data_IF_292307165254
#
_entry.id   IF_292307165254
#
_cell.length_a   1.000
_cell.length_b   1.000
_cell.length_c   1.000
_cell.angle_alpha   90.00
_cell.angle_beta   90.00
_cell.angle_gamma   90.00
#
_symmetry.space_group_name_H-M   'P 1'
#
loop_
_entity.id
_entity.type
_entity.pdbx_description
1 polymer ?
#
# COMPACT_ATOMS: atom_id res chain seq x y z
N UNK A 1 4.96 2.10 0.30
CA UNK A 1 6.09 1.76 0.45
C UNK A 1 7.05 2.94 -0.77
N UNK A 2 6.38 3.14 -1.59
CA UNK A 2 7.42 3.85 -2.79
C UNK A 2 6.75 5.69 -2.10
N UNK A 3 6.01 5.97 -2.05
CA UNK A 3 5.91 7.14 -1.43
C UNK A 3 6.65 7.81 -0.51
N UNK A 4 6.73 6.92 0.61
CA UNK A 4 7.77 7.07 2.00
C UNK A 4 8.97 7.13 1.63
N UNK A 5 9.69 5.86 0.46
CA UNK A 5 10.97 5.70 0.21
C UNK A 5 11.44 7.15 -0.72
N UNK A 6 10.40 7.42 -1.69
CA UNK A 6 10.92 8.85 -2.78
C UNK A 6 10.86 10.12 -1.66
N UNK A 7 9.84 10.37 -0.30
CA UNK A 7 10.38 11.13 0.46
C UNK A 7 11.27 11.48 1.59
N UNK A 8 11.48 10.21 1.42
CA UNK A 8 13.27 10.09 2.04
C UNK A 8 14.31 10.58 1.69
N UNK A 9 14.19 10.01 0.09
CA UNK A 9 15.48 10.27 -0.50
C UNK A 9 15.37 11.93 -1.25
N UNK A 10 14.39 12.34 -0.92
CA UNK A 10 14.25 13.54 -1.55
C UNK A 10 14.79 14.80 -0.35
N UNK A 11 14.32 14.28 1.05
CA UNK A 11 14.85 14.68 2.10
C UNK A 11 16.39 14.71 2.54
N UNK A 12 16.84 13.36 2.49
CA UNK A 12 18.31 12.80 2.57
C UNK A 12 17.80 11.99 4.00
N UNK A 13 19.60 12.19 4.87
CA UNK A 13 19.97 11.41 5.64
C UNK A 13 19.05 11.94 6.99
N UNK A 14 19.23 12.60 6.92
CA UNK A 14 18.51 13.52 8.34
C UNK A 14 17.07 13.20 8.06
N UNK A 15 16.18 12.73 7.09
CA UNK A 15 14.83 12.72 7.39
C UNK A 15 14.53 11.12 7.44
N UNK A 16 15.70 10.31 6.45
CA UNK A 16 16.08 8.51 6.83
C UNK A 16 16.69 8.30 8.67
N UNK A 17 17.00 9.27 9.31
CA UNK A 17 17.18 9.01 10.80
C UNK A 17 15.72 9.42 11.28
N UNK A 18 14.88 10.44 11.06
CA UNK A 18 13.65 10.97 11.50
C UNK A 18 13.05 9.53 11.35
N UNK A 19 13.04 8.99 10.30
CA UNK A 19 12.22 7.89 9.80
C UNK A 19 12.17 6.52 10.80
N UNK A 20 13.51 6.22 10.85
CA UNK A 20 14.20 5.27 11.52
C UNK A 20 13.73 5.16 13.32
N UNK A 21 14.18 6.06 13.66
CA UNK A 21 13.37 6.51 15.06
C UNK A 21 12.61 7.10 15.46
N UNK A 22 11.12 7.07 14.36
CA UNK A 22 9.78 7.10 14.80
C UNK A 22 9.35 5.69 14.97
N UNK A 23 9.74 4.46 14.94
CA UNK A 23 10.11 2.95 14.95
C UNK A 23 9.51 3.04 16.89
N UNK A 24 10.29 3.91 17.62
CA UNK A 24 9.56 4.25 19.13
C UNK A 24 8.50 5.20 18.79
N UNK A 25 8.05 5.39 18.37
CA UNK A 25 6.86 6.00 18.35
C UNK A 25 5.44 4.89 18.07
N UNK A 26 5.47 3.56 17.14
CA UNK A 26 5.15 3.00 16.74
C UNK A 26 4.82 1.87 17.39
N UNK A 27 6.25 1.66 18.07
CA UNK A 27 6.37 0.23 18.81
C UNK A 27 5.86 0.50 20.52
N UNK A 28 5.54 1.77 20.85
CA UNK A 28 4.80 2.47 21.97
C UNK A 28 3.64 2.64 21.74
N UNK A 29 2.66 2.54 20.80
CA UNK A 29 1.54 2.96 20.13
C UNK A 29 0.88 1.19 20.28
N UNK A 30 1.76 0.17 19.42
CA UNK A 30 1.25 -1.13 19.08
C UNK A 30 1.69 -1.83 20.87
N UNK A 31 2.59 -1.78 21.70
CA UNK A 31 2.66 -1.86 22.88
C UNK A 31 1.14 -1.80 23.86
N UNK A 32 0.69 -0.61 23.86
CA UNK A 32 0.10 -0.16 24.31
C UNK A 32 -1.52 -1.03 24.11
N UNK A 33 -1.93 -0.94 22.82
CA UNK A 33 -2.96 -1.55 22.48
C UNK A 33 -2.70 -3.24 22.60
N UNK A 34 -1.54 -3.78 22.61
CA UNK A 34 -1.49 -5.38 22.99
C UNK A 34 -1.63 -5.24 24.61
N UNK A 35 -0.75 -4.50 25.28
CA UNK A 35 -1.27 -4.51 26.91
C UNK A 35 -2.35 -4.26 27.35
N UNK A 36 -3.29 -4.04 26.52
CA UNK A 36 -4.72 -3.44 26.81
C UNK A 36 -5.45 -4.90 26.37
N UNK A 37 -5.45 -5.67 25.37
CA UNK A 37 -6.00 -7.18 25.05
C UNK A 37 -5.29 -7.90 25.21
N UNK A 38 -4.02 -8.22 25.35
CA UNK A 38 -3.26 -9.53 25.48
C UNK A 38 -4.18 -10.60 26.33
N UNK A 39 -4.05 -9.94 26.90
CA UNK A 39 -5.42 -11.10 28.35
C UNK A 39 -6.50 -12.22 27.67
N UNK A 40 -7.04 -11.01 27.20
CA UNK A 40 -8.35 -11.56 26.00
C UNK A 40 -7.72 -12.30 25.41
N UNK A 41 -6.34 -12.22 24.51
CA UNK A 41 -6.29 -13.22 23.67
C UNK A 41 -5.33 -13.65 24.02
N UNK A 42 -5.66 -14.59 25.27
CA UNK A 42 -4.59 -15.35 25.65
C UNK A 42 -3.09 -15.66 25.69
N UNK A 43 -2.81 -13.89 25.91
CA UNK A 43 -1.02 -14.26 26.05
C UNK A 43 -1.05 -13.42 27.24
N UNK A 44 0.09 -13.56 27.67
CA UNK A 44 0.86 -13.02 28.71
C UNK A 44 1.25 -11.37 28.79
N UNK A 45 0.93 -10.42 29.40
CA UNK A 45 0.99 -9.34 29.44
C UNK A 45 2.48 -8.45 29.49
N UNK A 46 3.10 -7.70 28.66
CA UNK A 46 4.36 -7.13 29.28
C UNK A 46 4.58 -6.62 30.93
N UNK A 47 5.89 -7.16 31.24
CA UNK A 47 6.01 -6.59 32.42
C UNK A 47 6.11 -5.14 32.55
N UNK A 48 5.99 -4.34 33.76
CA UNK A 48 6.32 -2.65 34.10
C UNK A 48 7.99 -2.59 33.69
N UNK A 49 8.74 -3.50 33.92
CA UNK A 49 10.30 -2.58 33.21
C UNK A 49 9.95 -2.79 31.65
N UNK A 50 9.23 -3.48 30.75
CA UNK A 50 9.17 -3.88 29.36
C UNK A 50 8.68 -2.40 29.15
N UNK A 51 7.89 -2.21 29.47
CA UNK A 51 6.68 -1.16 29.34
C UNK A 51 7.46 0.51 29.43
N UNK A 52 8.03 0.10 30.06
CA UNK A 52 8.76 1.28 30.55
C UNK A 52 9.77 1.80 29.94
N UNK A 53 10.82 0.79 29.54
CA UNK A 53 12.02 0.59 28.35
C UNK A 53 11.50 1.07 27.30
N UNK A 54 10.22 0.70 26.45
CA UNK A 54 9.59 1.43 25.82
C UNK A 54 8.81 2.55 25.44
N UNK A 55 8.76 3.35 26.78
CA UNK A 55 8.06 4.48 27.16
C UNK A 55 9.16 5.19 26.97
N UNK A 56 10.31 5.15 27.60
CA UNK A 56 11.55 5.77 27.81
C UNK A 56 11.90 6.10 26.69
N UNK A 57 12.15 5.04 25.66
CA UNK A 57 12.27 4.58 23.92
C UNK A 57 11.84 6.11 23.16
N UNK A 58 10.40 6.06 23.54
CA UNK A 58 9.38 7.18 22.68
C UNK A 58 9.92 8.31 23.49
N UNK A 59 10.17 8.43 24.63
CA UNK A 59 10.24 9.92 25.60
C UNK A 59 11.00 10.36 25.04
N UNK A 60 12.87 9.38 24.69
CA UNK A 60 14.22 10.09 23.80
C UNK A 60 13.88 10.80 23.18
N UNK A 61 12.56 9.57 22.29
CA UNK A 61 12.63 10.34 20.40
C UNK A 61 11.65 11.52 20.24
N UNK A 62 10.88 11.72 21.30
CA UNK A 62 10.11 12.96 21.17
C UNK A 62 10.90 14.29 21.59
N UNK A 63 12.05 14.13 22.64
CA UNK A 63 12.71 15.17 23.34
C UNK A 63 13.70 15.39 22.16
N UNK A 64 14.14 14.49 21.71
CA UNK A 64 15.34 14.83 20.39
C UNK A 64 14.50 15.70 19.11
N UNK A 65 13.11 14.88 18.58
CA UNK A 65 12.41 15.60 17.16
C UNK A 65 11.47 16.43 17.78
N UNK A 66 11.13 16.72 18.78
CA UNK A 66 10.03 17.82 19.18
C UNK A 66 8.45 17.00 20.05
N UNK A 67 8.10 17.50 20.09
CA UNK A 67 6.01 16.91 20.23
C UNK A 67 5.56 16.44 19.37
N UNK A 68 5.74 17.38 17.97
CA UNK A 68 5.26 16.73 16.50
C UNK A 68 5.60 15.21 16.33
N UNK A 69 6.43 14.83 16.96
CA UNK A 69 7.06 13.74 16.39
C UNK A 69 6.80 12.63 17.07
N UNK A 70 5.59 12.92 17.66
CA UNK A 70 4.72 11.95 18.35
C UNK A 70 3.08 11.61 17.68
N UNK A 71 3.13 12.73 16.87
CA UNK A 71 1.47 12.47 16.01
C UNK A 71 1.96 11.54 14.86
N UNK A 72 0.73 11.52 14.00
CA UNK A 72 0.68 10.12 13.15
C UNK A 72 1.93 11.11 11.73
N UNK A 73 2.66 10.20 11.84
CA UNK A 73 3.83 11.05 10.56
C UNK A 73 4.88 12.02 10.94
N UNK A 74 4.67 11.72 12.29
CA UNK A 74 5.70 12.81 13.05
C UNK A 74 6.65 12.92 12.79
N UNK A 75 7.78 11.94 12.20
CA UNK A 75 8.57 11.93 11.32
C UNK A 75 8.57 12.33 10.08
N UNK A 76 7.53 13.54 9.43
CA UNK A 76 7.99 14.35 7.85
C UNK A 76 7.78 15.32 8.71
N UNK A 77 7.09 15.53 9.85
CA UNK A 77 6.73 17.36 10.60
C UNK A 77 7.30 18.09 10.55
N UNK A 78 8.62 18.08 10.73
CA UNK A 78 9.56 18.95 10.58
C UNK A 78 10.12 19.57 8.75
N UNK A 79 9.54 18.90 7.84
CA UNK A 79 9.72 19.03 6.34
C UNK A 79 8.55 19.87 6.20
N UNK A 80 7.00 19.02 6.18
CA UNK A 80 5.75 19.32 5.81
C UNK A 80 5.25 20.72 6.92
N UNK A 81 6.36 21.43 7.92
CA UNK A 81 5.98 22.31 8.77
C UNK A 81 4.48 21.94 9.51
N UNK A 82 4.28 20.97 9.54
CA UNK A 82 2.35 20.73 10.33
C UNK A 82 2.63 19.88 11.41
N UNK A 83 2.04 20.51 12.46
CA UNK A 83 2.12 19.74 13.80
C UNK A 83 1.49 17.75 13.63
N UNK A 84 0.73 17.97 12.80
CA UNK A 84 -0.11 16.35 12.25
C UNK A 84 -0.33 16.13 11.23
N UNK A 85 1.04 15.94 10.39
CA UNK A 85 1.02 15.34 9.08
C UNK A 85 0.36 14.20 8.54
N UNK A 86 -0.02 14.29 7.31
CA UNK A 86 -1.00 13.35 6.88
C UNK A 86 -0.16 12.79 5.60
N UNK A 87 -0.33 11.69 5.34
CA UNK A 87 0.21 10.79 4.18
C UNK A 87 -0.49 11.55 2.76
N UNK A 88 -1.39 12.45 3.06
CA UNK A 88 -1.74 13.44 1.52
C UNK A 88 -0.38 14.43 1.53
N UNK A 89 -0.46 15.12 2.54
CA UNK A 89 0.89 15.56 2.71
C UNK A 89 2.03 15.26 1.95
N UNK A 90 2.24 14.01 2.73
CA UNK A 90 3.76 13.41 2.12
C UNK A 90 3.81 13.38 0.65
N UNK A 91 2.23 12.61 -0.16
CA UNK A 91 1.98 12.55 -1.43
C UNK A 91 2.63 14.00 -2.22
N UNK A 92 1.78 15.03 -1.95
CA UNK A 92 2.31 16.24 -2.44
C UNK A 92 2.71 16.70 -2.54
N UNK A 93 4.00 16.39 -1.71
CA UNK A 93 5.09 17.32 -1.32
C UNK A 93 6.20 16.50 -2.72
N UNK A 94 5.81 15.18 -2.84
CA UNK A 94 6.81 14.66 -3.89
C UNK A 94 5.97 14.54 -5.14
N UNK A 95 4.98 15.33 -5.36
CA UNK A 95 4.42 15.05 -6.45
C UNK A 95 3.85 13.65 -6.80
N UNK A 96 3.11 12.73 -6.10
CA UNK A 96 2.45 11.96 -6.32
C UNK A 96 1.16 11.99 -6.19
N UNK A 97 0.56 12.89 -5.54
CA UNK A 97 -1.15 13.12 -5.46
C UNK A 97 -2.06 13.02 -6.30
N UNK A 98 -1.58 12.60 -7.34
CA UNK A 98 -2.37 11.84 -8.59
C UNK A 98 -2.60 10.79 -8.44
N UNK A 99 -1.74 9.74 -7.87
CA UNK A 99 -1.99 8.46 -7.29
C UNK A 99 -2.76 8.03 -6.56
N UNK A 100 -3.50 9.38 -5.54
CA UNK A 100 -4.20 9.04 -4.67
C UNK A 100 -5.58 8.07 -4.96
N UNK A 101 -6.06 8.24 -6.04
CA UNK A 101 -7.11 7.43 -6.64
C UNK A 101 -7.01 5.89 -6.25
N UNK A 102 -5.64 5.25 -6.64
CA UNK A 102 -5.05 4.37 -6.60
C UNK A 102 -4.76 3.59 -5.13
N UNK A 103 -4.72 4.60 -4.43
CA UNK A 103 -4.32 4.31 -3.10
C UNK A 103 -5.66 4.37 -2.18
N UNK A 104 -6.79 4.80 -2.37
CA UNK A 104 -7.91 5.11 -2.29
C UNK A 104 -8.64 3.11 -2.69
N UNK A 105 -8.47 3.48 -3.73
CA UNK A 105 -9.15 1.85 -4.33
C UNK A 105 -8.23 0.55 -3.26
N UNK A 106 -7.56 0.87 -2.78
CA UNK A 106 -6.39 -0.64 -2.26
C UNK A 106 -6.95 -0.39 -0.84
N UNK A 107 -7.13 0.43 -0.65
CA UNK A 107 -7.69 0.93 0.88
C UNK A 107 -8.34 0.49 1.50
N UNK A 108 -10.11 -0.27 0.38
CA UNK A 108 -11.23 0.12 0.25
C UNK A 108 -10.87 -1.88 0.57
N UNK A 109 -10.00 -2.55 -0.05
CA UNK A 109 -9.99 -3.71 0.19
C UNK A 109 -8.76 -4.28 1.49
N UNK A 110 -8.43 -3.51 1.90
CA UNK A 110 -7.80 -3.48 3.64
C UNK A 110 -9.22 -3.60 3.92
N UNK A 111 -10.05 -2.29 4.74
CA UNK A 111 -10.76 -1.83 5.57
C UNK A 111 -11.97 -2.94 5.08
N UNK A 112 -12.53 -3.51 4.34
CA UNK A 112 -13.58 -4.19 4.16
C UNK A 112 -14.94 -3.49 3.56
N UNK A 113 -14.42 -2.53 3.15
CA UNK A 113 -15.37 -0.92 2.93
C UNK A 113 -16.32 -2.01 1.74
N UNK A 114 -17.55 -1.41 1.72
CA UNK A 114 -18.72 -2.53 0.95
C UNK A 114 -18.32 -2.43 -0.53
N UNK A 115 -17.84 -1.54 -1.30
CA UNK A 115 -16.88 -1.52 -2.69
C UNK A 115 -15.95 -2.64 -2.61
N UNK A 116 -15.08 -2.65 -1.09
CA UNK A 116 -13.87 -3.67 -1.73
C UNK A 116 -14.54 -5.02 -1.58
N UNK A 117 -15.43 -5.29 -0.71
CA UNK A 117 -15.97 -6.62 -0.76
C UNK A 117 -16.90 -7.32 -2.03
N UNK A 118 -17.50 -5.91 -2.89
CA UNK A 118 -17.91 -6.22 -4.04
C UNK A 118 -17.15 -6.51 -4.92
N UNK A 119 -15.70 -5.82 -4.94
CA UNK A 119 -15.02 -5.90 -5.74
C UNK A 119 -14.38 -7.48 -5.66
N UNK A 120 -13.89 -7.68 -4.52
CA UNK A 120 -13.33 -9.44 -4.10
C UNK A 120 -14.36 -10.50 -4.54
N UNK A 121 -16.01 -10.13 -4.24
CA UNK A 121 -16.81 -11.18 -4.73
C UNK A 121 -16.28 -11.75 -6.17
N UNK A 122 -15.17 -11.33 -6.92
CA UNK A 122 -14.71 -12.14 -7.98
C UNK A 122 -16.06 -12.60 -9.15
N UNK A 123 -16.85 -11.32 -8.90
CA UNK A 123 -18.35 -11.91 -10.38
C UNK A 123 -17.37 -11.74 -11.94
N UNK A 124 -17.47 -12.47 -12.33
CA UNK A 124 -17.52 -13.20 -13.48
C UNK A 124 -19.03 -13.09 -14.18
N UNK A 125 -19.22 -11.85 -14.77
CA UNK A 125 -20.46 -10.85 -15.26
C UNK A 125 -21.23 -11.11 -14.15
N UNK A 126 -22.44 -10.70 -14.00
CA UNK A 126 -23.98 -10.49 -12.96
C UNK A 126 -24.03 -11.43 -12.42
N UNK A 127 -23.72 -12.55 -12.51
CA UNK A 127 -24.35 -14.11 -12.23
C UNK A 127 -23.70 -14.77 -11.31
N UNK A 128 -22.08 -15.25 -11.31
CA UNK A 128 -21.16 -15.96 -10.90
C UNK A 128 -20.68 -15.10 -9.91
N UNK A 129 -20.17 -15.71 -8.87
CA UNK A 129 -18.73 -15.86 -7.59
C UNK A 129 -18.20 -16.60 -7.91
N UNK A 130 -16.59 -15.71 -8.70
CA UNK A 130 -15.79 -16.84 -8.56
C UNK A 130 -15.21 -17.57 -7.29
N UNK A 131 -15.28 -18.46 -7.01
CA UNK A 131 -14.74 -19.18 -5.54
C UNK A 131 -13.20 -19.74 -5.90
N UNK A 132 -12.18 -19.44 -5.15
CA UNK A 132 -10.36 -20.04 -5.31
C UNK A 132 -9.70 -19.02 -6.34
N UNK A 133 -8.52 -19.46 -6.62
CA UNK A 133 -7.78 -18.84 -6.99
C UNK A 133 -8.06 -18.64 -8.58
N UNK A 134 -7.76 -17.31 -9.07
CA UNK A 134 -8.47 -16.50 -10.39
C UNK A 134 -7.17 -15.40 -10.52
N UNK A 135 -7.17 -15.43 -12.02
CA UNK A 135 -6.47 -14.57 -12.87
C UNK A 135 -6.97 -13.34 -12.90
N UNK A 136 -8.53 -13.33 -12.57
CA UNK A 136 -9.76 -12.27 -12.93
C UNK A 136 -9.27 -11.18 -12.42
N UNK A 137 -9.18 -9.52 -12.38
CA UNK A 137 -8.60 -8.48 -11.96
C UNK A 137 -7.50 -8.28 -11.50
N UNK A 138 -6.28 -9.17 -12.39
CA UNK A 138 -4.91 -8.87 -11.73
C UNK A 138 -3.92 -7.51 -12.63
N UNK A 139 -5.10 -7.41 -13.68
CA UNK A 139 -4.09 -6.43 -14.40
C UNK A 139 -3.62 -4.81 -14.25
N UNK A 140 -4.49 -4.33 -12.86
CA UNK A 140 -4.50 -2.91 -11.97
C UNK A 140 -3.39 -3.62 -11.17
N UNK A 141 -3.66 -4.48 -10.14
CA UNK A 141 -2.59 -4.62 -9.05
C UNK A 141 -1.40 -5.05 -9.58
N UNK A 142 -1.46 -6.26 -10.36
CA UNK A 142 0.51 -6.54 -11.41
C UNK A 142 0.55 -5.28 -11.92
N UNK A 143 0.00 -4.77 -12.72
CA UNK A 143 0.72 -3.62 -13.16
C UNK A 143 1.32 -2.69 -12.04
N UNK A 144 0.36 -1.90 -11.27
CA UNK A 144 0.44 -1.01 -10.40
C UNK A 144 2.41 -1.74 -8.83
N UNK A 145 2.35 -3.08 -9.04
CA UNK A 145 3.05 -3.65 -8.61
C UNK A 145 4.39 -3.21 -8.88
N UNK A 146 4.23 -3.69 -10.34
CA UNK A 146 5.91 -3.91 -11.17
C UNK A 146 6.00 -1.72 -11.39
N UNK A 147 5.14 -1.01 -11.35
CA UNK A 147 5.43 0.66 -11.62
C UNK A 147 6.15 0.72 -10.15
N UNK A 148 5.78 0.38 -8.97
CA UNK A 148 6.05 0.30 -7.32
C UNK A 148 7.16 0.36 -6.83
N UNK A 149 7.30 -1.25 -7.32
CA UNK A 149 9.11 -1.69 -7.52
C UNK A 149 9.87 -1.34 -8.29
N UNK A 150 9.34 -0.94 -9.35
CA UNK A 150 10.62 0.20 -10.03
C UNK A 150 10.93 1.26 -9.28
N UNK A 151 9.70 1.98 -8.57
CA UNK A 151 9.60 3.29 -8.15
C UNK A 151 11.09 3.05 -7.32
N UNK A 152 10.88 2.24 -6.36
CA UNK A 152 11.52 2.09 -4.90
C UNK A 152 13.12 1.61 -4.93
N UNK A 153 13.45 0.47 -6.10
CA UNK A 153 14.29 0.13 -6.56
C UNK A 153 15.13 1.24 -7.05
N UNK A 154 14.44 1.75 -8.33
CA UNK A 154 15.65 3.33 -8.63
C UNK A 154 16.16 4.28 -7.47
N UNK A 155 14.96 4.42 -6.41
CA UNK A 155 15.83 5.27 -4.98
C UNK A 155 17.05 4.62 -4.77
N UNK A 156 16.83 3.29 -4.28
CA UNK A 156 17.77 2.38 -4.16
C UNK A 156 19.19 2.84 -4.79
N UNK A 157 19.15 2.19 -6.16
CA UNK A 157 20.70 1.93 -7.19
C UNK A 157 20.52 3.59 -7.45
N UNK A 158 20.08 4.49 -7.34
CA UNK A 158 20.60 6.17 -7.42
C UNK A 158 21.26 6.90 -6.52
N UNK A 159 21.55 5.81 -4.98
CA UNK A 159 22.09 6.27 -4.25
C UNK A 159 23.64 6.35 -4.72
N UNK A 160 23.93 5.58 -5.74
CA UNK A 160 25.11 5.75 -5.79
C UNK A 160 25.03 5.81 -7.62
N UNK A 161 24.97 6.64 -8.59
CA UNK A 161 24.87 6.94 -9.69
C UNK A 161 26.24 6.69 -10.28
N UNK A 162 26.36 4.96 -10.96
CA UNK A 162 26.93 4.31 -11.85
C UNK A 162 26.08 4.39 -12.92
N UNK A 163 26.85 4.06 -13.92
CA UNK A 163 26.26 3.56 -15.60
C UNK A 163 25.58 2.08 -15.61
N UNK A 164 26.39 1.46 -14.75
CA UNK A 164 24.96 -0.06 -14.42
C UNK A 164 23.89 -0.01 -14.09
N UNK A 165 23.79 1.31 -12.81
CA UNK A 165 22.53 1.51 -12.18
C UNK A 165 21.40 2.30 -13.17
N UNK A 166 22.20 3.03 -13.91
CA UNK A 166 21.17 3.85 -15.38
C UNK A 166 21.03 2.76 -15.89
N UNK A 167 21.61 1.73 -16.73
CA UNK A 167 21.31 0.61 -17.41
C UNK A 167 20.09 -0.54 -16.55
N UNK A 168 20.34 -0.50 -15.27
CA UNK A 168 19.33 -1.38 -14.78
C UNK A 168 18.29 -0.80 -14.75
N UNK A 169 18.42 0.51 -14.35
CA UNK A 169 16.47 0.58 -13.88
C UNK A 169 16.38 1.69 -15.33
N UNK A 170 16.68 1.42 -16.65
CA UNK A 170 16.06 1.55 -17.82
C UNK A 170 15.86 0.11 -18.44
N UNK A 171 16.25 -0.86 -18.17
CA UNK A 171 15.69 -2.24 -18.10
C UNK A 171 14.57 -3.00 -17.61
N UNK A 172 14.41 -2.02 -16.42
CA UNK A 172 13.37 -2.10 -15.60
C UNK A 172 12.16 -1.27 -15.86
N UNK A 173 12.12 -0.37 -16.32
CA UNK A 173 11.52 0.53 -16.85
C UNK A 173 10.50 -0.84 -18.09
N UNK A 174 11.48 -1.01 -18.94
CA UNK A 174 10.90 -1.87 -20.04
C UNK A 174 10.02 -2.66 -19.89
N UNK A 175 10.89 -3.74 -18.66
CA UNK A 175 9.91 -4.75 -18.47
C UNK A 175 8.75 -4.68 -17.63
N UNK A 176 8.45 -3.47 -16.77
CA UNK A 176 7.46 -2.77 -16.40
C UNK A 176 6.22 -2.74 -17.53
N UNK A 177 6.70 -1.94 -18.46
CA UNK A 177 5.81 -1.46 -19.64
C UNK A 177 5.08 -2.66 -20.20
N UNK A 178 6.49 -3.83 -20.38
CA UNK A 178 5.79 -5.32 -21.27
C UNK A 178 4.82 -5.94 -19.89
N UNK A 179 5.02 -5.80 -18.38
CA UNK A 179 4.11 -6.16 -17.75
C UNK A 179 2.94 -6.09 -17.63
N UNK A 180 2.38 -4.60 -17.66
CA UNK A 180 1.07 -3.68 -18.03
C UNK A 180 0.39 -4.38 -19.11
N UNK A 181 1.25 -4.69 -20.41
CA UNK A 181 0.56 -5.45 -21.68
C UNK A 181 0.42 -6.40 -21.58
N UNK A 182 1.50 -7.51 -20.62
CA UNK A 182 1.45 -8.53 -20.74
C UNK A 182 0.19 -9.32 -19.76
N UNK A 183 -0.24 -8.41 -18.92
CA UNK A 183 -1.52 -8.75 -17.76
C UNK A 183 -2.54 -8.30 -18.49
N UNK A 184 -2.87 -7.17 -19.56
CA UNK A 184 -3.96 -6.85 -20.36
C UNK A 184 -4.29 -8.24 -21.48
N UNK A 185 -3.12 -8.40 -22.33
CA UNK A 185 -3.32 -9.60 -23.19
C UNK A 185 -4.10 -10.80 -22.25
N UNK A 186 -3.32 -10.91 -21.26
CA UNK A 186 -4.02 -12.28 -20.16
C UNK A 186 -5.09 -12.05 -19.95
N UNK A 187 -6.09 -11.28 -20.22
CA UNK A 187 -7.22 -10.30 -19.22
C UNK A 187 -7.92 -11.03 -20.26
N UNK A 188 -7.97 -10.49 -21.96
CA UNK A 188 -8.75 -10.34 -22.81
C UNK A 188 -8.66 -11.96 -23.42
N UNK A 189 -7.80 -13.26 -22.98
CA UNK A 189 -7.97 -14.01 -23.31
C UNK A 189 -8.50 -14.56 -22.62
N UNK A 190 -8.85 -14.67 -20.63
CA UNK A 190 -9.63 -14.93 -19.67
C UNK A 190 -10.95 -14.61 -20.43
N UNK A 191 -11.18 -13.24 -20.60
CA UNK A 191 -12.34 -13.07 -21.19
C UNK A 191 -12.86 -13.65 -22.19
N UNK A 192 -12.52 -13.34 -23.00
CA UNK A 192 -12.21 -14.70 -24.97
C UNK A 192 -13.28 -16.31 -24.07
N UNK A 193 -12.28 -16.47 -23.79
CA UNK A 193 -12.69 -17.74 -22.98
C UNK A 193 -13.65 -17.94 -22.75
N UNK A 194 -13.96 -17.43 -21.48
CA UNK A 194 -15.31 -17.27 -20.58
C UNK A 194 -16.43 -16.67 -22.15
N UNK A 195 -16.72 -15.99 -22.68
CA UNK A 195 -17.93 -15.75 -23.38
C UNK A 195 -17.77 -16.62 -24.34
N UNK A 196 -17.02 -18.04 -24.60
CA UNK A 196 -17.31 -19.16 -25.33
C UNK A 196 -17.90 -20.35 -24.39
N UNK A 197 -17.38 -20.15 -22.93
CA UNK A 197 -18.29 -21.02 -22.07
C UNK A 197 -19.71 -20.81 -21.67
N UNK A 198 -20.34 -19.53 -22.12
CA UNK A 198 -21.25 -19.66 -21.32
C UNK A 198 -22.49 -19.78 -22.44
N UNK A 199 -23.06 -21.20 -22.05
CA UNK A 199 -24.28 -21.06 -22.49
C UNK A 199 -25.10 -20.38 -23.23
N UNK A 200 -25.41 -20.39 -24.37
CA UNK A 200 -26.49 -19.38 -25.13
C UNK A 200 -27.41 -19.33 -24.84
N UNK A 201 -27.94 -18.29 -23.73
CA UNK A 201 -29.32 -18.28 -22.89
C UNK A 201 -30.24 -17.92 -24.23
N UNK A 202 -31.32 -19.13 -24.21
CA UNK A 202 -32.76 -18.52 -25.25
C UNK A 202 -33.07 -17.16 -24.45
N UNK A 203 -33.22 -16.36 -25.02
CA UNK A 203 -34.48 -15.56 -24.71
C UNK A 203 -35.51 -15.56 -24.71
N UNK A 204 -36.07 -16.06 -23.52
CA UNK A 204 -37.31 -16.43 -22.98
C UNK A 204 -37.59 -15.07 -22.86
N UNK A 205 -38.71 -14.37 -24.05
CA UNK A 205 -39.54 -13.24 -23.95
C UNK A 205 -40.64 -13.94 -23.13
N UNK A 206 -40.45 -13.02 -22.33
CA UNK A 206 -41.21 -13.31 -21.14
C UNK A 206 -43.01 -12.87 -22.16
N UNK A 207 -44.29 -13.63 -21.53
CA UNK A 207 -45.42 -13.20 -22.35
C UNK A 207 -45.93 -12.33 -21.46
N UNK A 208 -46.41 -11.64 -22.40
CA UNK A 208 -46.80 -10.50 -21.67
C UNK A 208 -48.01 -10.55 -21.05
N UNK A 209 -47.94 -10.66 -19.98
CA UNK A 209 -49.61 -10.25 -19.38
C UNK A 209 -50.42 -9.38 -19.41
N UNK A 210 -51.31 -9.90 -19.78
CA UNK A 210 -52.51 -8.50 -20.36
C UNK A 210 -53.24 -8.32 -18.93
#
# INVERSE_FOLDING_TARGET
>A
IAVTALFIKKHGEKMARRYLCYEAIESYKGAQQYQRYCRRLGHESFSQAEMKEIEDARSGAINEFGKSFGENYGWAASVLKHSNPTFAQIEENIGLNHLRPYYKMASQHVHADPKGAIFRLGLNGERFLLAGPSNMGLVEPGHSTAISLLQVTSCLLFLQSTLDNVVLVKVMMILSDEIGTAFSKAHEKIEAREKKLRPKEEIKTSPETV
#
